data_IF_786142458229
#
_entry.id   IF_786142458229
#
_cell.length_a   1.000
_cell.length_b   1.000
_cell.length_c   1.000
_cell.angle_alpha   90.00
_cell.angle_beta   90.00
_cell.angle_gamma   90.00
#
_symmetry.space_group_name_H-M   'P 1'
#
loop_
_entity.id
_entity.type
_entity.pdbx_description
1 polymer ?
#
# COMPACT_ATOMS: atom_id res chain seq x y z
N UNK A 1 2.75 -17.89 15.87
CA UNK A 1 2.69 -16.57 14.96
C UNK A 1 1.44 -16.08 14.64
N UNK A 2 0.94 -15.08 14.70
CA UNK A 2 -0.25 -14.24 14.46
C UNK A 2 -0.65 -14.37 12.79
N UNK A 3 -1.94 -14.84 12.75
CA UNK A 3 -3.03 -15.49 11.52
C UNK A 3 -2.64 -14.05 10.45
N UNK A 4 -1.98 -14.61 8.97
CA UNK A 4 -2.04 -12.96 8.41
C UNK A 4 -3.33 -12.30 7.87
N UNK A 5 -3.22 -10.64 7.40
CA UNK A 5 -4.16 -10.25 7.05
C UNK A 5 -4.72 -11.06 5.79
N UNK A 6 -6.13 -11.03 5.90
CA UNK A 6 -6.99 -11.43 4.85
C UNK A 6 -7.84 -10.79 4.27
N UNK A 7 -7.58 -9.21 4.75
CA UNK A 7 -8.36 -8.10 3.39
C UNK A 7 -7.86 -7.66 2.17
N UNK A 8 -8.16 -8.66 1.08
CA UNK A 8 -7.87 -7.92 -0.45
C UNK A 8 -9.52 -7.50 -0.86
N UNK A 9 -9.46 -6.09 -0.94
CA UNK A 9 -10.48 -5.74 -1.68
C UNK A 9 -9.50 -5.18 -3.23
N UNK A 10 -9.54 -5.39 -4.35
CA UNK A 10 -9.70 -4.67 -5.63
C UNK A 10 -10.55 -4.62 -6.38
N UNK A 11 -10.83 -3.21 -6.53
CA UNK A 11 -12.04 -2.64 -7.00
C UNK A 11 -12.12 -3.12 -8.47
N UNK A 12 -12.92 -3.49 -9.12
CA UNK A 12 -13.64 -4.16 -10.20
C UNK A 12 -12.88 -3.83 -11.25
N UNK A 13 -13.27 -2.24 -11.31
CA UNK A 13 -12.80 -1.19 -12.31
C UNK A 13 -10.49 -1.44 -11.74
N UNK A 14 -10.33 -1.47 -11.43
CA UNK A 14 -8.33 -1.94 -11.00
C UNK A 14 -7.84 -3.04 -11.78
N UNK A 15 -8.88 -4.27 -11.04
CA UNK A 15 -8.24 -5.33 -10.92
C UNK A 15 -7.51 -6.00 -11.98
N UNK A 16 -8.46 -5.62 -13.81
CA UNK A 16 -7.36 -5.99 -14.54
C UNK A 16 -6.75 -4.92 -15.18
N UNK A 17 -6.37 -3.95 -14.30
CA UNK A 17 -5.41 -2.77 -14.92
C UNK A 17 -4.14 -3.95 -15.16
N UNK A 18 -3.26 -3.73 -16.29
CA UNK A 18 -2.09 -4.09 -16.61
C UNK A 18 -0.92 -3.53 -15.81
N UNK A 19 -0.04 -4.53 -15.71
CA UNK A 19 1.55 -3.88 -15.12
C UNK A 19 2.78 -4.16 -16.16
N UNK A 20 2.88 -3.35 -16.87
CA UNK A 20 4.08 -3.24 -18.01
C UNK A 20 5.69 -3.63 -17.30
N UNK A 21 5.66 -4.52 -16.89
CA UNK A 21 7.11 -4.94 -16.15
C UNK A 21 8.09 -4.55 -16.70
N UNK A 22 8.06 -4.42 -18.33
CA UNK A 22 9.47 -3.99 -19.42
C UNK A 22 9.68 -2.95 -19.22
N UNK A 23 8.66 -1.72 -18.71
CA UNK A 23 8.95 -0.37 -18.49
C UNK A 23 9.99 0.19 -17.36
N UNK A 24 9.43 -0.89 -16.23
CA UNK A 24 9.59 -0.42 -14.93
C UNK A 24 11.44 -0.38 -15.13
N UNK A 25 11.97 0.63 -13.86
CA UNK A 25 13.53 0.48 -13.60
C UNK A 25 14.01 -0.77 -13.35
N UNK A 26 15.53 -1.70 -13.93
CA UNK A 26 15.98 -2.79 -13.92
C UNK A 26 15.83 -2.91 -12.01
N UNK A 27 16.35 -2.02 -11.60
CA UNK A 27 16.47 -1.94 -9.82
C UNK A 27 15.49 -2.58 -9.31
N UNK A 28 14.21 -2.34 -9.25
CA UNK A 28 12.83 -2.22 -8.86
C UNK A 28 12.46 -2.65 -8.97
N UNK A 29 12.60 -3.91 -10.52
CA UNK A 29 12.02 -5.01 -11.21
C UNK A 29 12.73 -6.29 -10.51
N UNK A 30 14.21 -6.25 -10.33
CA UNK A 30 15.32 -7.19 -9.64
C UNK A 30 14.83 -7.09 -8.17
N UNK A 31 14.98 -6.32 -7.55
CA UNK A 31 14.58 -6.34 -6.26
C UNK A 31 13.06 -6.94 -5.87
N UNK A 32 11.97 -7.05 -6.44
CA UNK A 32 10.76 -7.31 -6.34
C UNK A 32 10.89 -9.08 -7.07
N UNK A 33 11.56 -9.39 -7.87
CA UNK A 33 11.41 -10.44 -8.30
C UNK A 33 12.59 -11.32 -7.24
N UNK A 34 13.82 -10.67 -6.58
CA UNK A 34 14.87 -11.72 -5.85
C UNK A 34 14.31 -11.40 -4.39
N UNK A 35 12.92 -10.76 -3.95
CA UNK A 35 11.85 -10.77 -2.84
C UNK A 35 10.70 -11.70 -2.75
N UNK A 36 9.55 -11.13 -3.65
CA UNK A 36 8.19 -11.54 -3.41
C UNK A 36 8.62 -12.28 -5.03
N UNK A 37 9.09 -12.70 -5.59
CA UNK A 37 8.82 -13.76 -6.89
C UNK A 37 10.04 -15.36 -6.37
N UNK A 38 10.36 -15.07 -5.36
CA UNK A 38 11.00 -16.05 -4.72
C UNK A 38 10.18 -17.15 -3.85
N UNK A 39 9.72 -17.97 -4.28
CA UNK A 39 9.06 -19.22 -3.28
C UNK A 39 10.09 -19.49 -2.03
N UNK A 40 9.59 -18.86 -0.95
CA UNK A 40 11.03 -19.43 0.39
C UNK A 40 10.25 -20.67 0.64
N UNK A 41 9.31 -21.09 0.36
CA UNK A 41 8.69 -22.73 0.53
C UNK A 41 9.80 -23.54 -0.12
N UNK A 42 9.53 -23.60 -1.46
CA UNK A 42 10.03 -24.09 -2.46
C UNK A 42 12.05 -24.55 -2.08
N UNK A 43 11.71 -25.74 -1.83
CA UNK A 43 13.74 -26.21 -2.26
C UNK A 43 14.34 -25.79 -2.90
N UNK A 44 13.73 -25.47 -4.31
CA UNK A 44 14.91 -25.19 -5.38
C UNK A 44 14.15 -23.94 -5.71
N UNK A 45 13.74 -23.12 -4.66
CA UNK A 45 13.20 -21.63 -4.52
C UNK A 45 12.75 -21.10 -6.13
N UNK A 46 11.75 -21.57 -6.59
CA UNK A 46 11.53 -21.28 -7.73
C UNK A 46 10.76 -20.16 -7.74
N UNK A 47 11.39 -19.33 -8.71
CA UNK A 47 10.34 -18.10 -8.85
C UNK A 47 9.29 -18.16 -9.92
N UNK A 48 8.19 -17.43 -9.21
CA UNK A 48 7.08 -16.94 -9.49
C UNK A 48 7.17 -16.18 -10.48
N UNK A 49 6.45 -16.00 -11.27
CA UNK A 49 6.41 -14.57 -12.69
C UNK A 49 5.49 -13.95 -11.39
N UNK A 50 6.16 -12.96 -12.59
CA UNK A 50 6.07 -11.45 -12.37
C UNK A 50 3.78 -11.41 -11.92
N UNK A 51 3.86 -10.56 -11.46
CA UNK A 51 2.04 -10.42 -11.59
C UNK A 51 1.78 -9.53 -12.90
N UNK A 52 0.67 -10.13 -13.51
CA UNK A 52 0.40 -9.27 -14.93
C UNK A 52 -0.35 -8.00 -15.06
N UNK A 53 -1.34 -7.93 -13.18
CA UNK A 53 -2.37 -6.94 -13.47
C UNK A 53 -2.17 -6.52 -11.70
N UNK A 54 -2.94 -5.64 -11.21
CA UNK A 54 -3.17 -4.95 -9.91
C UNK A 54 -3.74 -6.27 -9.17
N UNK A 55 -4.41 -7.00 -9.44
CA UNK A 55 -5.02 -7.71 -9.16
C UNK A 55 -3.91 -8.79 -8.41
N UNK A 56 -3.67 -9.16 -9.44
CA UNK A 56 -2.23 -10.14 -8.88
C UNK A 56 -1.04 -9.71 -8.39
N UNK A 57 -0.73 -8.32 -8.27
CA UNK A 57 0.02 -7.98 -7.54
C UNK A 57 -0.28 -7.84 -6.04
N UNK A 58 -1.76 -7.73 -5.66
CA UNK A 58 -2.47 -7.44 -4.56
C UNK A 58 -2.18 -8.59 -3.96
N UNK A 59 -2.49 -10.10 -4.79
CA UNK A 59 -2.30 -11.33 -4.18
C UNK A 59 -0.82 -12.05 -3.74
N UNK A 60 -0.43 -11.60 -4.76
CA UNK A 60 1.25 -11.32 -4.03
C UNK A 60 1.49 -10.78 -3.04
N UNK A 61 1.11 -9.40 -2.42
CA UNK A 61 1.41 -8.91 -1.22
C UNK A 61 0.20 -9.55 -0.56
N UNK A 62 -0.71 -10.08 -0.48
CA UNK A 62 -1.41 -10.93 0.94
C UNK A 62 -0.67 -11.74 1.15
N UNK A 63 -0.19 -12.77 0.28
CA UNK A 63 0.21 -14.24 0.44
C UNK A 63 1.84 -13.36 1.53
N UNK A 64 1.79 -12.63 0.97
CA UNK A 64 3.19 -12.23 1.90
C UNK A 64 3.37 -11.51 3.04
N UNK A 65 2.10 -11.40 3.08
CA UNK A 65 1.18 -10.50 4.87
C UNK A 65 2.35 -9.09 4.84
N UNK A 66 2.67 -8.58 3.49
CA UNK A 66 3.47 -7.51 3.48
C UNK A 66 2.94 -5.98 4.23
N UNK A 67 1.99 -5.95 4.20
CA UNK A 67 1.39 -4.57 4.83
C UNK A 67 1.83 -3.76 6.35
N UNK A 68 2.23 -2.89 6.75
CA UNK A 68 2.56 -2.83 7.88
C UNK A 68 3.86 -2.15 7.79
N UNK A 69 5.49 -2.88 7.48
CA UNK A 69 6.46 -2.40 6.90
C UNK A 69 7.09 -2.06 5.15
N UNK A 70 6.72 -0.77 5.14
CA UNK A 70 7.38 -0.18 3.60
C UNK A 70 8.39 0.02 3.55
N UNK A 71 9.69 -0.57 3.19
CA UNK A 71 11.04 -0.29 3.12
C UNK A 71 11.14 0.54 2.16
N UNK A 72 12.38 1.36 1.85
CA UNK A 72 12.31 2.27 0.99
C UNK A 72 12.12 1.92 -0.29
N UNK A 73 12.84 0.13 -0.68
CA UNK A 73 13.00 -0.55 -2.04
C UNK A 73 11.43 -0.45 -3.00
N UNK A 74 10.16 -0.64 -1.55
CA UNK A 74 9.17 -1.22 -1.92
C UNK A 74 8.31 0.45 -2.36
N UNK A 75 8.42 1.12 -1.71
CA UNK A 75 8.03 2.32 -1.73
C UNK A 75 8.39 2.95 -3.08
N UNK A 76 10.04 3.13 -3.57
CA UNK A 76 10.03 2.81 -4.66
C UNK A 76 9.57 2.00 -5.74
N UNK A 77 9.56 0.99 -5.66
CA UNK A 77 8.89 -0.03 -6.74
C UNK A 77 7.08 0.31 -7.09
N UNK A 78 6.79 0.67 -5.96
CA UNK A 78 5.42 1.56 -5.92
C UNK A 78 5.02 2.42 -6.65
N UNK A 79 5.78 3.11 -6.44
CA UNK A 79 6.32 4.40 -7.26
C UNK A 79 6.67 4.61 -8.32
N UNK A 80 7.87 3.44 -8.57
CA UNK A 80 8.05 3.34 -10.44
C UNK A 80 7.33 2.49 -10.93
N UNK A 81 6.37 1.82 -10.37
CA UNK A 81 5.03 0.84 -11.45
C UNK A 81 3.94 1.75 -11.09
N UNK A 82 3.87 3.18 -10.48
CA UNK A 82 3.04 4.11 -10.56
C UNK A 82 3.44 4.90 -12.22
N UNK A 83 5.20 5.36 -12.08
CA UNK A 83 5.18 6.36 -13.93
C UNK A 83 5.46 5.53 -14.29
N UNK A 84 5.45 4.26 -14.40
CA UNK A 84 6.26 3.57 -15.76
C UNK A 84 5.25 2.30 -16.20
N UNK A 85 5.27 1.39 -14.92
CA UNK A 85 3.86 0.39 -15.23
C UNK A 85 2.91 0.29 -15.69
N UNK A 86 2.45 1.58 -15.59
CA UNK A 86 0.94 1.72 -15.56
C UNK A 86 0.78 2.66 -17.04
N UNK A 87 -0.38 2.05 -17.66
CA UNK A 87 -0.31 3.24 -18.39
C UNK A 87 -1.20 4.32 -18.26
N UNK A 88 -0.76 5.68 -18.38
CA UNK A 88 -1.64 7.20 -18.59
C UNK A 88 -2.56 7.24 -19.36
N UNK A 89 -2.58 6.64 -20.73
CA UNK A 89 -3.60 6.43 -21.32
C UNK A 89 -4.89 6.76 -20.48
N UNK A 90 -4.84 5.43 -20.02
CA UNK A 90 -6.07 4.85 -18.90
C UNK A 90 -7.22 6.25 -17.99
N UNK A 91 -6.23 7.27 -17.78
CA UNK A 91 -6.48 8.35 -17.62
C UNK A 91 -6.76 9.40 -18.04
N UNK A 92 -6.05 10.05 -19.25
CA UNK A 92 -6.60 10.83 -20.90
C UNK A 92 -7.58 10.71 -20.88
N UNK A 93 -9.00 11.34 -20.34
CA UNK A 93 -9.90 11.71 -21.54
C UNK A 93 -9.79 10.93 -22.91
N UNK A 94 -10.63 10.14 -22.82
CA UNK A 94 -11.65 9.71 -24.32
C UNK A 94 -12.60 9.79 -23.82
N UNK A 95 -12.99 10.87 -24.40
CA UNK A 95 -14.29 10.99 -25.43
C UNK A 95 -15.49 11.64 -23.90
N UNK A 96 -15.11 12.85 -23.02
CA UNK A 96 -16.34 13.24 -22.26
C UNK A 96 -17.09 12.65 -21.07
N UNK A 97 -16.40 11.42 -20.74
CA UNK A 97 -17.21 10.64 -19.49
C UNK A 97 -16.24 10.06 -18.64
N UNK A 98 -16.36 10.71 -17.51
CA UNK A 98 -15.58 10.45 -16.14
C UNK A 98 -13.92 10.09 -16.10
N UNK A 99 -13.72 10.66 -15.46
CA UNK A 99 -12.11 10.45 -15.10
C UNK A 99 -12.32 9.46 -14.56
N UNK A 100 -11.35 8.13 -14.73
CA UNK A 100 -11.53 6.82 -14.51
C UNK A 100 -10.69 6.84 -13.32
N UNK A 101 -11.22 6.48 -12.06
CA UNK A 101 -10.61 6.21 -10.75
C UNK A 101 -8.94 5.69 -10.82
N UNK A 102 -7.92 6.51 -10.72
CA UNK A 102 -6.73 5.50 -10.57
C UNK A 102 -6.79 4.01 -9.80
N UNK A 103 -5.81 3.27 -10.45
CA UNK A 103 -6.03 1.95 -9.59
C UNK A 103 -5.25 2.32 -8.52
N UNK A 104 -5.94 1.09 -7.65
CA UNK A 104 -5.39 1.08 -6.04
C UNK A 104 -6.54 -0.12 -5.49
N UNK A 105 -5.99 -0.22 -4.32
CA UNK A 105 -6.36 -1.67 -3.87
C UNK A 105 -6.14 -1.69 -2.44
N UNK A 106 -6.76 -2.26 -1.56
CA UNK A 106 -7.07 -2.26 -0.21
C UNK A 106 -6.51 -3.45 0.61
N UNK A 107 -5.95 -3.40 1.61
CA UNK A 107 -5.19 -4.35 2.30
C UNK A 107 -5.90 -4.10 4.00
N UNK A 108 -6.09 -5.72 4.95
CA UNK A 108 -5.76 -5.26 5.95
C UNK A 108 -4.40 -5.15 6.67
N UNK A 109 -4.22 -4.45 7.91
CA UNK A 109 -2.97 -5.31 8.64
C UNK A 109 -2.97 -4.03 9.78
N UNK A 110 -2.79 -5.35 10.86
CA UNK A 110 -3.20 -4.97 12.39
C UNK A 110 -4.69 -4.70 12.67
N UNK A 111 -5.14 -3.62 13.28
CA UNK A 111 -6.55 -3.64 13.51
C UNK A 111 -6.70 -2.16 12.28
N UNK A 112 -6.81 -2.14 11.03
CA UNK A 112 -6.51 -1.33 9.88
C UNK A 112 -6.55 -1.34 8.72
N UNK A 113 -7.84 -0.96 8.18
CA UNK A 113 -7.77 -1.33 6.53
C UNK A 113 -6.55 -0.10 5.72
N UNK A 114 -5.72 -0.63 4.90
CA UNK A 114 -4.90 0.27 4.26
C UNK A 114 -4.90 0.01 2.74
N UNK A 115 -4.50 1.42 1.99
CA UNK A 115 -4.95 1.31 0.84
C UNK A 115 -3.43 2.39 -0.15
N UNK A 116 -3.57 1.38 -1.23
CA UNK A 116 -2.32 1.69 -2.10
C UNK A 116 -3.63 2.44 -3.13
N UNK A 117 -2.99 3.92 -3.61
CA UNK A 117 -3.67 4.60 -5.36
C UNK A 117 -2.67 5.21 -5.51
N UNK A 118 -2.22 4.45 -6.74
CA UNK A 118 -1.32 5.04 -8.03
C UNK A 118 -1.84 5.87 -8.28
N UNK A 119 -0.71 6.56 -8.99
CA UNK A 119 -0.88 7.83 -10.24
C UNK A 119 -0.28 7.30 -11.52
N UNK A 120 -0.97 6.95 -11.98
CA UNK A 120 -0.10 6.58 -13.37
C UNK A 120 0.05 7.26 -14.46
N UNK A 121 1.15 7.13 -14.65
CA UNK A 121 2.10 8.23 -15.34
C UNK A 121 2.81 9.26 -14.73
N UNK A 122 3.09 9.45 -13.30
CA UNK A 122 3.40 9.94 -12.37
C UNK A 122 4.21 9.11 -11.34
N UNK A 123 5.77 9.57 -10.87
CA UNK A 123 6.63 9.11 -9.56
C UNK A 123 5.57 9.77 -8.62
N UNK A 124 4.66 8.81 -8.05
CA UNK A 124 3.68 9.53 -7.18
C UNK A 124 2.08 8.15 -6.84
N UNK A 125 1.89 8.65 -5.77
CA UNK A 125 0.54 7.60 -5.27
C UNK A 125 0.71 8.28 -3.63
N UNK A 126 -1.06 7.89 -3.31
CA UNK A 126 -1.40 8.12 -1.83
C UNK A 126 -1.57 6.45 -1.08
N UNK A 127 -1.16 6.31 0.21
CA UNK A 127 -1.19 5.62 0.87
C UNK A 127 -1.60 5.93 1.98
N UNK A 128 -2.63 4.97 2.87
CA UNK A 128 -3.52 5.67 4.04
C UNK A 128 -4.19 4.55 4.92
N UNK A 129 -4.39 4.27 5.51
CA UNK A 129 -5.22 3.80 6.43
C UNK A 129 -6.61 4.43 7.20
N UNK A 130 -7.53 3.52 7.71
CA UNK A 130 -8.66 3.97 8.70
C UNK A 130 -8.57 3.75 9.62
N UNK A 131 -9.64 4.41 10.14
CA UNK A 131 -9.75 4.59 12.06
C UNK A 131 -9.14 2.79 12.62
N UNK A 132 -9.21 2.55 13.73
CA UNK A 132 -8.55 1.55 14.09
C UNK A 132 -10.07 0.65 14.37
N UNK A 133 -10.23 -0.64 13.93
CA UNK A 133 -11.53 -1.41 13.86
C UNK A 133 -11.52 -2.03 14.79
N UNK A 134 -12.21 -2.26 15.71
CA UNK A 134 -12.41 -3.01 16.68
C UNK A 134 -12.67 -4.68 16.44
N UNK A 135 -11.56 -5.28 17.11
CA UNK A 135 -11.56 -6.92 16.81
C UNK A 135 -11.94 -7.48 17.91
N UNK A 136 -12.49 -8.29 17.88
CA UNK A 136 -13.51 -9.08 19.09
C UNK A 136 -12.17 -10.21 19.19
N UNK A 137 -11.99 -10.44 20.75
CA UNK A 137 -11.39 -10.74 21.72
C UNK A 137 -10.54 -12.40 20.52
N UNK A 138 -8.84 -12.12 20.25
CA UNK A 138 -8.40 -13.73 19.39
C UNK A 138 -8.16 -14.66 19.62
N UNK A 139 -9.30 -15.67 18.49
CA UNK A 139 -9.28 -16.64 18.62
C UNK A 139 -10.26 -16.86 17.62
N UNK A 140 -9.82 -17.16 16.08
CA UNK A 140 -10.58 -17.70 15.14
C UNK A 140 -10.95 -16.33 14.70
N UNK A 141 -10.51 -15.90 13.27
CA UNK A 141 -10.84 -14.83 12.29
C UNK A 141 -12.56 -15.34 11.56
N UNK A 142 -13.48 -14.45 12.38
CA UNK A 142 -15.23 -15.21 11.99
C UNK A 142 -15.10 -14.43 10.28
N UNK A 143 -15.58 -15.29 9.93
CA UNK A 143 -16.03 -14.65 8.68
C UNK A 143 -16.45 -13.24 8.49
N UNK A 144 -17.31 -13.47 9.81
CA UNK A 144 -18.01 -12.09 9.94
C UNK A 144 -17.03 -10.48 10.48
N UNK A 145 -15.70 -10.87 10.56
CA UNK A 145 -14.60 -9.84 10.97
C UNK A 145 -14.14 -9.81 8.98
N UNK A 146 -14.02 -10.67 8.71
CA UNK A 146 -13.58 -10.59 6.92
C UNK A 146 -14.72 -9.49 6.25
N UNK A 147 -15.20 -10.30 6.43
CA UNK A 147 -17.30 -9.58 5.86
C UNK A 147 -17.01 -7.50 6.21
N UNK A 148 -16.99 -7.65 7.65
CA UNK A 148 -16.35 -6.24 8.12
C UNK A 148 -15.14 -5.46 7.17
N UNK A 149 -14.63 -5.89 7.40
CA UNK A 149 -13.26 -5.32 6.64
C UNK A 149 -13.75 -4.84 5.33
N UNK A 150 -13.87 -5.71 4.55
CA UNK A 150 -14.37 -5.30 3.47
C UNK A 150 -15.27 -4.89 3.17
N UNK A 151 -16.51 -4.17 4.26
CA UNK A 151 -17.96 -3.12 4.17
C UNK A 151 -17.08 -2.77 4.00
N UNK A 152 -15.89 -1.96 4.96
CA UNK A 152 -15.35 -0.40 5.55
C UNK A 152 -14.48 -0.22 4.01
N UNK A 153 -13.48 -0.84 3.18
CA UNK A 153 -13.11 -0.85 2.37
C UNK A 153 -14.23 -0.51 1.17
N UNK A 154 -15.08 -1.25 0.90
CA UNK A 154 -16.53 -1.07 -0.13
C UNK A 154 -17.01 0.12 0.43
N UNK A 155 -17.50 0.42 1.23
CA UNK A 155 -17.82 1.85 1.59
C UNK A 155 -16.83 3.43 1.63
N UNK A 156 -15.80 3.23 1.74
CA UNK A 156 -14.76 3.82 1.69
C UNK A 156 -14.45 4.29 0.52
N UNK A 157 -14.15 3.09 -0.88
CA UNK A 157 -14.16 2.91 -1.95
C UNK A 157 -14.80 4.56 -2.67
N UNK A 158 -15.92 4.69 -2.91
CA UNK A 158 -16.69 5.92 -3.71
C UNK A 158 -16.45 6.85 -2.58
N UNK A 159 -16.07 7.18 -1.59
CA UNK A 159 -15.76 8.64 -1.53
C UNK A 159 -14.22 8.90 -2.00
N UNK A 160 -12.90 7.91 -1.69
CA UNK A 160 -11.99 8.36 -2.16
C UNK A 160 -12.06 8.60 -3.65
N UNK A 161 -12.98 7.99 -4.46
CA UNK A 161 -12.85 8.14 -6.24
C UNK A 161 -13.72 9.82 -6.04
N UNK A 162 -14.91 9.96 -5.16
CA UNK A 162 -15.36 11.36 -5.56
C UNK A 162 -14.67 12.55 -5.19
N UNK A 163 -13.82 12.35 -3.94
CA UNK A 163 -12.85 13.34 -3.71
C UNK A 163 -11.52 13.26 -4.41
N UNK A 164 -10.97 11.79 -4.80
CA UNK A 164 -10.04 12.51 -5.96
C UNK A 164 -10.60 13.15 -7.27
N UNK A 165 -11.49 12.76 -7.58
CA UNK A 165 -12.58 13.73 -8.71
C UNK A 165 -12.35 14.89 -8.66
N UNK A 166 -13.25 15.42 -7.47
CA UNK A 166 -12.85 16.86 -7.02
C UNK A 166 -11.89 17.75 -7.14
N UNK A 167 -10.78 17.18 -5.85
CA UNK A 167 -9.91 17.41 -5.97
C UNK A 167 -8.76 17.65 -6.76
N UNK A 168 -8.88 16.82 -7.97
CA UNK A 168 -7.60 16.64 -9.30
C UNK A 168 -6.87 15.43 -8.04
N UNK A 169 -5.59 15.22 -8.80
CA UNK A 169 -4.46 14.43 -8.35
C UNK A 169 -3.24 15.21 -7.78
N UNK A 170 -3.56 16.23 -7.92
CA UNK A 170 -2.21 17.38 -7.57
C UNK A 170 -2.84 18.17 -5.75
N UNK A 171 -4.30 18.10 -5.69
CA UNK A 171 -4.27 18.53 -4.39
C UNK A 171 -4.31 17.48 -3.35
N UNK A 172 -4.11 16.00 -3.65
CA UNK A 172 -4.40 14.85 -2.74
C UNK A 172 -2.95 14.90 -2.10
N UNK A 173 -2.03 15.33 -2.76
CA UNK A 173 -0.51 15.35 -2.02
C UNK A 173 -0.71 16.37 -0.89
N UNK A 174 -1.60 16.79 -0.31
CA UNK A 174 -1.54 17.88 1.13
C UNK A 174 -2.32 17.66 2.06
N UNK A 175 -3.23 16.32 1.59
CA UNK A 175 -4.11 15.93 2.65
C UNK A 175 -3.91 14.88 3.48
N UNK A 176 -3.75 15.62 4.80
CA UNK A 176 -3.25 14.31 5.80
C UNK A 176 -4.54 13.78 5.92
N UNK A 177 -5.82 13.70 5.09
CA UNK A 177 -6.90 12.74 5.77
C UNK A 177 -7.30 12.67 4.07
N UNK A 178 -7.67 11.33 3.64
CA UNK A 178 -8.24 11.21 2.15
C UNK A 178 -9.12 10.10 2.61
N UNK A 179 -10.35 11.07 2.05
CA UNK A 179 -12.23 10.29 2.50
C UNK A 179 -12.26 10.35 3.75
N UNK A 180 -11.63 11.53 4.33
CA UNK A 180 -11.82 10.85 6.26
C UNK A 180 -10.66 9.99 7.05
N UNK A 181 -9.90 9.35 6.16
CA UNK A 181 -8.85 8.39 6.09
C UNK A 181 -7.63 8.83 6.64
N UNK A 182 -6.76 8.49 7.59
CA UNK A 182 -5.62 8.80 7.58
C UNK A 182 -4.57 8.54 6.11
N UNK A 183 -3.74 9.76 5.68
CA UNK A 183 -3.24 9.73 4.20
C UNK A 183 -2.14 10.49 4.18
N UNK A 184 -1.03 10.04 3.54
CA UNK A 184 0.19 10.20 2.88
C UNK A 184 0.76 10.15 1.77
N UNK A 185 1.74 10.72 1.17
CA UNK A 185 2.25 10.68 -0.71
C UNK A 185 3.20 9.67 0.06
N UNK A 186 3.18 8.34 -1.27
CA UNK A 186 4.16 7.26 -1.52
C UNK A 186 5.68 7.47 -1.45
N UNK A 187 6.05 9.35 -2.04
CA UNK A 187 7.32 9.84 -1.55
C UNK A 187 7.51 9.96 -0.21
N UNK A 188 6.64 10.66 0.47
CA UNK A 188 6.80 11.05 2.16
C UNK A 188 6.64 9.62 2.57
N UNK A 189 6.03 8.93 2.55
CA UNK A 189 6.41 7.61 3.44
C UNK A 189 7.32 7.10 3.01
N UNK A 190 8.92 7.16 1.94
CA UNK A 190 9.95 7.12 1.44
C UNK A 190 10.69 7.36 2.28
N UNK A 191 10.70 9.15 2.48
CA UNK A 191 11.13 9.63 3.08
C UNK A 191 11.20 9.47 4.75
N UNK A 192 10.18 9.10 5.45
CA UNK A 192 10.02 8.88 7.14
C UNK A 192 10.45 7.50 6.81
N UNK A 193 10.93 6.56 5.95
CA UNK A 193 11.50 5.38 6.00
C UNK A 193 12.61 5.04 5.88
N UNK A 194 13.17 5.96 5.23
CA UNK A 194 14.51 6.05 4.87
C UNK A 194 15.43 6.94 6.07
N UNK A 195 14.53 7.75 6.55
CA UNK A 195 14.92 8.55 8.12
C UNK A 195 14.88 8.01 9.17
N UNK A 196 13.92 6.69 9.44
CA UNK A 196 14.12 6.14 10.25
C UNK A 196 15.12 4.92 10.26
N UNK A 197 15.44 4.45 8.98
CA UNK A 197 16.43 3.76 8.71
C UNK A 197 17.63 3.84 9.51
N UNK A 198 18.23 4.89 8.58
CA UNK A 198 19.37 5.72 8.73
C UNK A 198 19.42 6.65 10.46
N UNK A 199 18.12 6.76 11.23
CA UNK A 199 18.02 6.93 12.38
C UNK A 199 18.58 5.29 13.40
N UNK A 200 18.21 3.86 12.61
CA UNK A 200 18.58 3.30 13.16
C UNK A 200 19.67 2.39 12.93
N UNK A 201 20.53 3.41 12.33
CA UNK A 201 22.16 3.01 12.22
C UNK A 201 22.74 3.92 12.97
N UNK A 202 22.03 4.45 13.69
CA UNK A 202 23.01 5.44 14.44
C UNK A 202 23.42 4.41 16.18
N UNK A 203 24.32 4.86 16.74
CA UNK A 203 24.76 4.32 18.05
C UNK A 203 23.54 4.51 19.28
N UNK A 204 23.52 3.31 19.78
CA UNK A 204 22.58 3.58 21.10
C UNK A 204 21.74 4.71 21.91
N UNK A 205 23.32 5.28 22.08
CA UNK A 205 23.20 6.73 22.97
C UNK A 205 23.22 7.91 22.15
N UNK A 206 23.26 7.29 21.20
CA UNK A 206 22.89 8.81 20.04
C UNK A 206 21.13 9.37 20.44
N UNK A 207 21.25 10.87 20.77
CA UNK A 207 19.46 11.31 21.16
C UNK A 207 18.33 11.10 20.02
N UNK A 208 18.72 11.64 18.54
CA UNK A 208 17.84 10.87 17.72
C UNK A 208 17.55 9.30 17.73
N UNK A 209 18.26 8.80 18.34
CA UNK A 209 17.48 7.10 18.06
C UNK A 209 17.31 6.61 19.12
N UNK A 210 17.55 7.59 20.74
CA UNK A 210 16.68 7.46 21.48
C UNK A 210 15.34 8.55 21.93
N UNK A 211 15.17 9.68 20.89
CA UNK A 211 13.97 9.82 20.61
C UNK A 211 12.93 9.26 20.25
N UNK A 212 13.84 8.17 18.60
CA UNK A 212 12.85 7.60 17.70
C UNK A 212 12.19 6.20 18.96
N UNK A 213 13.07 5.15 19.42
CA UNK A 213 12.57 4.20 20.14
C UNK A 213 11.74 5.10 21.48
N UNK A 214 12.11 5.80 22.31
CA UNK A 214 10.88 6.52 22.89
C UNK A 214 9.54 6.83 22.42
N UNK A 215 9.41 7.24 21.56
CA UNK A 215 8.45 7.80 20.59
C UNK A 215 7.72 6.50 19.84
N UNK A 216 8.13 5.14 19.40
CA UNK A 216 7.62 4.33 19.26
C UNK A 216 6.90 3.10 20.38
N UNK A 217 7.97 3.62 21.60
CA UNK A 217 7.76 2.60 22.45
C UNK A 217 6.67 3.50 23.62
N UNK A 218 6.13 4.58 23.39
CA UNK A 218 5.14 5.36 23.65
C UNK A 218 3.83 5.58 22.74
N UNK A 219 4.06 5.26 21.83
CA UNK A 219 2.73 5.21 20.61
C UNK A 219 2.31 3.19 20.86
N UNK A 220 3.79 3.14 21.19
CA UNK A 220 2.51 1.22 21.36
C UNK A 220 1.92 0.82 22.88
N UNK A 221 2.06 2.04 24.07
CA UNK A 221 1.31 2.03 25.12
C UNK A 221 -0.01 1.70 25.01
N UNK A 222 -0.92 1.13 25.41
CA UNK A 222 -2.49 1.23 25.78
C UNK A 222 -2.89 2.61 26.03
N UNK A 223 -3.84 3.40 25.85
CA UNK A 223 -4.46 4.45 26.16
C UNK A 223 -4.93 3.98 27.00
N UNK A 224 -4.91 4.03 28.55
CA UNK A 224 -5.58 4.23 30.05
C UNK A 224 -6.68 4.56 29.94
#
# INVERSE_FOLDING_TARGET
MGNPSFLRLVPASCATVPIDWAKIPEASRKFFFESWCTDWSDPDKKKRPLPATIDDLAKMFDESKFFGYMPPELCTLLLDISEFGLAAEANTRANGHALQVAPRFYMKYLYHVWFVLFLPGRRDGIIGCSAKLHVAMPGEEDEAEVANDKAVAEEYDPRLCEEVKRCGTLRAKFMKKAAGWEALTLKRNLEETQLVEATMELPDDHPVYRALVQNVMSSLRPMR
#
